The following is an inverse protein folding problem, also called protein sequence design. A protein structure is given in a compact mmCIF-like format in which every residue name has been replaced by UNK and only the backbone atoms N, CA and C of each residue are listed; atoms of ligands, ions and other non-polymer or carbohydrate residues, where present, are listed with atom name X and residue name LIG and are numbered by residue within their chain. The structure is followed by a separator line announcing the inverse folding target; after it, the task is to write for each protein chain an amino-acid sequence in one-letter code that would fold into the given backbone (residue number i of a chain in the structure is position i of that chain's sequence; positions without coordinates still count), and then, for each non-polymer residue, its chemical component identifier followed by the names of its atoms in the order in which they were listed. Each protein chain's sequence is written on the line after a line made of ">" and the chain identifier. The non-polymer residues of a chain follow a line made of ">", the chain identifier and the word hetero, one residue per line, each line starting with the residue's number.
data_IF_263855318348
#
_entry.id   IF_263855318348
#
_cell.length_a   1.000
_cell.length_b   1.000
_cell.length_c   1.000
_cell.angle_alpha   90.00
_cell.angle_beta   90.00
_cell.angle_gamma   90.00
#
_symmetry.space_group_name_H-M   'P 1'
#
loop_
_entity.id
_entity.type
_entity.pdbx_description
1 polymer ?
#
# COMPACT_ATOMS: atom_id res chain seq x y z
N UNK A 1 -21.59 18.10 4.46
CA UNK A 1 -20.39 18.08 5.31
C UNK A 1 -21.10 18.54 6.44
N UNK A 2 -21.56 20.04 6.46
CA UNK A 2 -21.65 20.46 7.50
C UNK A 2 -22.09 19.91 8.50
N UNK A 3 -23.41 19.12 7.98
CA UNK A 3 -24.37 18.56 8.95
C UNK A 3 -23.29 17.04 9.68
N UNK A 4 -22.66 16.59 9.08
CA UNK A 4 -21.81 15.25 9.52
C UNK A 4 -21.10 15.66 10.40
N UNK A 5 -20.59 17.02 10.35
CA UNK A 5 -19.65 18.03 11.30
C UNK A 5 -20.23 18.56 12.57
N UNK A 6 -21.54 18.48 12.13
CA UNK A 6 -22.90 19.17 13.82
C UNK A 6 -22.75 18.06 14.46
N UNK A 7 -22.41 16.67 13.61
CA UNK A 7 -23.20 15.54 14.27
C UNK A 7 -21.89 15.01 14.81
N UNK A 8 -20.80 15.19 15.12
CA UNK A 8 -19.19 14.52 14.69
C UNK A 8 -19.07 14.18 16.07
N UNK A 9 -20.51 14.37 17.56
CA UNK A 9 -20.39 13.60 18.59
C UNK A 9 -20.55 11.77 18.48
N UNK A 10 -21.52 11.70 17.26
CA UNK A 10 -21.46 10.41 16.92
C UNK A 10 -20.69 10.09 16.23
N UNK A 11 -20.06 8.77 16.46
CA UNK A 11 -18.90 8.19 15.85
C UNK A 11 -18.98 7.47 14.61
N UNK A 12 -19.90 7.48 13.91
CA UNK A 12 -20.10 6.64 12.76
C UNK A 12 -20.37 8.22 11.64
N UNK A 13 -20.43 9.32 11.64
CA UNK A 13 -20.61 10.60 11.34
C UNK A 13 -19.90 11.58 11.34
N UNK A 14 -18.72 10.99 12.95
CA UNK A 14 -17.44 11.60 12.62
C UNK A 14 -16.37 10.65 12.22
N UNK A 15 -16.78 9.76 11.62
CA UNK A 15 -15.89 8.58 10.59
C UNK A 15 -16.52 8.66 9.50
N UNK A 16 -17.37 9.26 8.57
CA UNK A 16 -17.73 9.75 7.74
C UNK A 16 -17.01 11.05 7.10
N UNK A 17 -17.29 11.96 8.15
CA UNK A 17 -16.45 13.35 7.99
C UNK A 17 -15.49 13.03 7.88
N UNK A 18 -14.61 12.55 8.85
CA UNK A 18 -13.10 12.05 8.16
C UNK A 18 -12.39 11.67 7.16
N UNK A 19 -13.71 10.77 6.82
CA UNK A 19 -13.66 10.00 5.37
C UNK A 19 -13.39 10.87 3.79
N UNK A 20 -14.39 11.98 4.21
CA UNK A 20 -14.71 12.74 3.20
C UNK A 20 -13.69 13.99 3.22
N UNK A 21 -13.47 14.84 4.61
CA UNK A 21 -12.14 15.33 4.31
C UNK A 21 -10.86 14.93 4.10
N UNK A 22 -10.54 13.53 4.47
CA UNK A 22 -9.39 12.79 3.65
C UNK A 22 -9.25 12.84 2.35
N UNK A 23 -10.21 12.96 1.61
CA UNK A 23 -10.68 12.60 0.22
C UNK A 23 -10.36 14.26 -0.22
N UNK A 24 -10.06 15.43 0.27
CA UNK A 24 -10.41 16.88 0.35
C UNK A 24 -8.83 17.18 0.59
N UNK A 25 -8.08 16.10 0.90
CA UNK A 25 -6.80 16.50 1.65
C UNK A 25 -6.42 17.14 2.39
N UNK A 26 -7.72 17.42 3.40
CA UNK A 26 -7.54 18.50 4.41
C UNK A 26 -7.05 17.76 5.95
N UNK A 27 -6.33 16.72 5.85
CA UNK A 27 -5.59 16.27 6.85
C UNK A 27 -5.96 16.71 8.05
N UNK A 28 -5.48 17.87 8.86
CA UNK A 28 -5.76 18.15 10.11
C UNK A 28 -7.36 18.01 10.62
N UNK A 29 -8.11 18.13 9.89
CA UNK A 29 -9.50 17.77 10.39
C UNK A 29 -9.78 16.44 10.40
N UNK A 30 -9.48 15.96 8.60
CA UNK A 30 -9.48 14.77 8.79
C UNK A 30 -8.92 13.58 9.92
N UNK A 31 -7.68 13.77 10.64
CA UNK A 31 -7.26 13.35 11.31
C UNK A 31 -8.08 13.59 13.24
N UNK A 32 -8.51 14.25 13.10
CA UNK A 32 -9.35 15.30 14.35
C UNK A 32 -10.39 14.30 14.47
N UNK A 33 -11.00 14.07 13.38
CA UNK A 33 -12.48 13.23 12.88
C UNK A 33 -12.31 11.60 13.34
N UNK A 34 -11.26 11.22 12.33
CA UNK A 34 -10.77 9.90 12.55
C UNK A 34 -10.44 9.29 14.00
N UNK A 35 -9.89 10.05 14.63
CA UNK A 35 -9.53 9.88 16.05
C UNK A 35 -10.55 10.21 16.88
N UNK A 36 -11.44 10.88 16.69
CA UNK A 36 -12.80 10.47 17.54
C UNK A 36 -13.81 9.72 17.77
N UNK A 37 -13.80 9.64 16.09
CA UNK A 37 -14.12 7.84 15.43
C UNK A 37 -13.61 6.68 16.45
N UNK A 38 -12.39 6.37 16.08
CA UNK A 38 -11.39 5.94 16.93
C UNK A 38 -11.35 5.51 18.63
N UNK A 39 -11.55 6.91 19.47
CA UNK A 39 -11.96 6.85 20.76
C UNK A 39 -13.05 6.22 21.07
N UNK A 40 -14.01 5.92 20.15
CA UNK A 40 -15.50 5.59 20.37
C UNK A 40 -15.36 4.19 21.31
N UNK A 41 -14.42 3.06 19.99
CA UNK A 41 -14.39 1.96 20.25
C UNK A 41 -15.66 1.28 19.50
N UNK A 42 -16.14 0.54 20.61
CA UNK A 42 -17.10 -0.41 20.15
C UNK A 42 -18.51 -0.08 19.90
N UNK A 43 -18.52 1.60 19.67
CA UNK A 43 -19.74 2.58 19.33
C UNK A 43 -19.76 3.02 17.98
N UNK A 44 -18.61 2.42 17.50
CA UNK A 44 -18.19 2.93 16.17
C UNK A 44 -18.92 1.67 15.17
N UNK A 45 -19.70 2.57 13.97
CA UNK A 45 -20.37 1.33 13.49
C UNK A 45 -21.71 0.83 14.19
N UNK A 46 -22.29 1.53 14.78
CA UNK A 46 -23.05 0.82 15.75
C UNK A 46 -24.73 1.47 15.17
N UNK A 47 -24.29 2.67 15.22
CA UNK A 47 -25.51 3.41 14.20
C UNK A 47 -25.90 2.52 12.64
N UNK A 48 -24.84 2.74 11.91
CA UNK A 48 -25.18 1.89 10.67
C UNK A 48 -25.60 0.25 11.00
N UNK A 49 -24.93 -0.33 11.92
CA UNK A 49 -25.77 -1.91 12.28
C UNK A 49 -27.27 -1.72 12.63
N UNK A 50 -27.15 -0.60 13.31
CA UNK A 50 -28.96 -0.38 13.50
C UNK A 50 -29.92 -0.30 12.88
N UNK A 51 -28.81 0.62 11.52
CA UNK A 51 -30.16 0.62 10.58
C UNK A 51 -30.30 0.26 9.18
N UNK A 52 -29.41 -1.35 9.40
CA UNK A 52 -28.48 -2.36 8.19
C UNK A 52 -27.94 -1.43 6.92
N UNK A 53 -27.21 -0.39 7.88
CA UNK A 53 -26.32 0.08 6.50
C UNK A 53 -24.68 -0.31 6.77
N UNK A 54 -24.17 -0.57 5.57
CA UNK A 54 -22.85 -1.18 5.52
C UNK A 54 -22.05 -0.05 4.74
N UNK A 55 -22.24 1.23 5.02
CA UNK A 55 -20.67 2.53 3.88
C UNK A 55 -19.38 1.68 3.74
N UNK A 56 -19.18 1.96 2.92
CA UNK A 56 -17.94 2.14 2.56
C UNK A 56 -16.95 3.03 2.18
N UNK A 57 -15.85 3.08 2.21
CA UNK A 57 -14.54 4.06 1.76
C UNK A 57 -13.94 3.65 1.11
N UNK A 58 -13.44 4.04 -0.23
CA UNK A 58 -12.12 3.47 -1.19
C UNK A 58 -10.97 4.03 -0.99
N UNK A 59 -9.81 3.17 -0.31
CA UNK A 59 -8.54 4.04 0.38
C UNK A 59 -7.65 3.08 -1.13
N UNK A 60 -6.52 4.05 -1.71
CA UNK A 60 -5.18 4.18 -1.95
C UNK A 60 -4.10 3.26 -0.96
N UNK A 61 -4.19 2.25 -1.55
CA UNK A 61 -3.36 1.24 -0.56
C UNK A 61 -1.70 1.04 -1.20
N UNK A 62 -1.47 1.17 -2.13
CA UNK A 62 -0.50 0.71 -3.25
C UNK A 62 -0.70 1.37 -4.79
N UNK A 63 0.48 1.25 -5.58
CA UNK A 63 0.22 2.25 -7.04
C UNK A 63 -0.81 1.32 -7.28
N UNK A 64 -1.91 1.91 -8.00
CA UNK A 64 -3.03 1.56 -8.61
C UNK A 64 -3.86 -0.08 -7.64
N UNK A 65 -3.65 0.08 -6.63
CA UNK A 65 -4.23 -1.18 -5.52
C UNK A 65 -5.26 -0.14 -4.58
N UNK A 66 -6.38 -0.49 -4.53
CA UNK A 66 -7.39 0.12 -3.56
C UNK A 66 -7.91 -0.73 -2.44
N UNK A 67 -8.51 -0.28 -1.05
CA UNK A 67 -8.89 -1.04 -0.36
C UNK A 67 -10.35 -0.30 -0.05
N UNK A 68 -11.45 -1.29 0.43
CA UNK A 68 -12.73 -1.12 0.65
C UNK A 68 -12.55 -1.27 2.00
N UNK A 69 -12.90 0.01 3.23
CA UNK A 69 -12.64 -0.16 4.37
C UNK A 69 -14.37 0.69 4.72
N UNK A 70 -14.38 -0.14 5.83
CA UNK A 70 -15.79 -0.07 6.30
C UNK A 70 -15.55 1.06 8.10
N UNK A 71 -16.57 1.63 8.70
CA UNK A 71 -16.26 2.18 9.90
C UNK A 71 -16.25 1.36 11.41
N UNK A 72 -15.02 0.79 11.20
CA UNK A 72 -14.49 -0.23 12.29
C UNK A 72 -13.15 -0.03 12.94
N UNK A 73 -12.33 -0.27 13.79
CA UNK A 73 -11.46 -0.34 14.21
C UNK A 73 -10.26 -0.11 13.19
N UNK A 74 -10.33 -1.40 12.14
CA UNK A 74 -9.89 -2.04 11.11
C UNK A 74 -9.48 -0.81 10.30
N UNK A 75 -10.72 -0.37 9.88
CA UNK A 75 -10.84 0.27 8.54
C UNK A 75 -10.52 1.76 8.93
N UNK A 76 -10.55 2.91 10.09
CA UNK A 76 -10.33 3.88 10.82
C UNK A 76 -8.62 3.86 10.64
N UNK A 77 -8.13 2.84 10.98
CA UNK A 77 -6.87 2.92 11.39
C UNK A 77 -5.85 2.92 10.02
N UNK A 78 -6.77 1.89 8.80
CA UNK A 78 -6.07 1.85 7.57
C UNK A 78 -6.10 3.51 6.87
N UNK A 79 -7.27 4.38 7.32
CA UNK A 79 -7.44 5.59 6.87
C UNK A 79 -6.38 6.49 7.42
N UNK A 80 -6.24 6.30 8.87
CA UNK A 80 -5.01 7.05 9.25
C UNK A 80 -3.37 6.74 9.03
N UNK A 81 -3.30 5.05 8.93
CA UNK A 81 -1.98 5.22 8.07
C UNK A 81 -2.29 6.39 6.56
N UNK A 82 -2.50 5.85 5.92
CA UNK A 82 -2.56 6.61 4.87
C UNK A 82 -2.74 8.50 5.14
N UNK A 83 -3.41 8.51 6.10
CA UNK A 83 -3.27 10.13 6.46
C UNK A 83 -1.50 10.38 6.54
N UNK A 84 -1.11 9.67 7.44
CA UNK A 84 0.14 9.71 8.12
C UNK A 84 1.38 9.71 6.91
N UNK A 85 0.94 8.41 6.24
CA UNK A 85 2.01 8.59 4.75
C UNK A 85 1.71 10.04 4.04
N UNK A 86 0.52 10.50 3.44
CA UNK A 86 0.59 11.54 2.98
C UNK A 86 1.04 12.66 4.00
N UNK A 87 1.27 12.95 4.91
CA UNK A 87 2.08 13.83 5.44
C UNK A 87 3.34 13.56 5.97
N UNK A 88 3.70 12.96 5.35
CA UNK A 88 5.23 11.93 5.74
C UNK A 88 5.30 11.73 7.69
N UNK A 89 4.49 11.28 8.26
CA UNK A 89 4.28 10.70 9.45
C UNK A 89 4.20 9.84 9.36
N UNK A 90 5.73 8.97 9.11
CA UNK A 90 6.14 7.67 9.46
C UNK A 90 6.18 6.99 10.66
N UNK A 91 6.57 7.89 12.00
CA UNK A 91 6.28 7.33 13.48
C UNK A 91 4.41 7.03 14.18
N UNK A 92 3.46 7.79 13.34
CA UNK A 92 2.17 7.97 13.40
C UNK A 92 1.71 6.51 12.71
N UNK A 93 2.68 6.57 11.18
CA UNK A 93 1.62 5.65 10.30
C UNK A 93 2.20 4.07 11.09
N UNK A 94 3.32 4.12 11.47
CA UNK A 94 3.78 3.02 12.09
C UNK A 94 3.02 2.20 13.40
N UNK A 95 2.80 3.14 13.88
CA UNK A 95 2.09 2.90 15.66
C UNK A 95 0.65 2.61 15.21
N UNK A 96 -0.41 2.89 13.85
CA UNK A 96 -1.13 2.74 13.44
C UNK A 96 -1.31 1.65 12.86
N UNK A 97 -0.06 0.87 12.37
CA UNK A 97 0.19 -0.66 11.64
C UNK A 97 0.72 -1.79 12.81
N UNK A 98 1.15 -1.17 13.65
CA UNK A 98 1.56 -2.08 14.76
C UNK A 98 0.52 -2.23 15.28
N UNK A 99 -0.85 -1.50 15.20
CA UNK A 99 -2.09 -2.21 16.09
C UNK A 99 -2.89 -3.15 14.89
N UNK A 100 -2.87 -2.52 14.01
CA UNK A 100 -3.27 -3.30 12.95
C UNK A 100 -2.68 -4.88 12.61
N UNK A 101 -1.55 -5.09 13.04
CA UNK A 101 -0.72 -6.36 13.03
C UNK A 101 -1.02 -7.38 13.63
N UNK A 102 -1.65 -6.38 15.13
CA UNK A 102 -2.34 -7.46 16.21
C UNK A 102 -3.73 -7.79 16.25
N UNK A 103 -4.37 -6.59 15.82
CA UNK A 103 -5.91 -6.73 15.58
C UNK A 103 -6.32 -7.70 14.07
N UNK A 104 -5.87 -7.56 12.80
CA UNK A 104 -5.44 -8.44 11.79
C UNK A 104 -4.19 -9.04 11.56
N UNK A 105 -3.41 -9.58 11.67
CA UNK A 105 -2.31 -10.08 11.26
C UNK A 105 -2.14 -11.04 10.12
N UNK A 106 -3.73 -11.47 9.38
CA UNK A 106 -3.58 -12.17 8.07
C UNK A 106 -4.31 -11.68 7.10
N UNK A 107 -4.76 -9.86 7.42
CA UNK A 107 -5.22 -9.34 6.31
C UNK A 107 -3.84 -9.02 5.42
N UNK A 108 -4.14 -9.49 4.45
CA UNK A 108 -3.55 -9.20 3.20
C UNK A 108 -3.23 -7.18 2.73
N UNK A 109 -4.22 -6.79 2.99
CA UNK A 109 -4.49 -5.08 2.87
C UNK A 109 -3.21 -4.56 3.84
N UNK A 110 -3.36 -5.12 5.55
CA UNK A 110 -2.27 -4.67 6.28
C UNK A 110 -1.16 -4.89 6.39
N UNK A 111 -1.04 -6.32 5.65
CA UNK A 111 0.37 -6.59 5.50
C UNK A 111 0.67 -6.00 4.27
N UNK A 112 0.08 -5.57 3.34
CA UNK A 112 0.32 -4.50 2.12
C UNK A 112 1.01 -3.26 2.29
N UNK A 113 0.22 -2.46 3.66
CA UNK A 113 0.72 -1.50 3.98
C UNK A 113 1.64 -1.32 4.76
N UNK A 114 1.78 -2.37 5.72
CA UNK A 114 3.27 -2.78 6.63
C UNK A 114 4.14 -3.02 5.45
N UNK A 115 4.26 -3.62 4.68
CA UNK A 115 5.51 -4.10 3.68
C UNK A 115 5.84 -2.43 3.03
N UNK A 116 5.00 -1.83 2.55
CA UNK A 116 5.21 -0.55 2.05
C UNK A 116 6.00 0.27 2.52
N UNK A 117 5.37 0.86 3.73
CA UNK A 117 6.04 1.95 5.25
C UNK A 117 7.53 1.65 5.66
N UNK A 118 7.31 -0.46 5.74
CA UNK A 118 8.92 -0.93 5.84
C UNK A 118 9.61 -0.75 5.19
N UNK A 119 9.58 -0.60 3.56
CA UNK A 119 10.55 -0.34 2.68
C UNK A 119 10.81 1.52 2.53
N UNK A 120 10.14 2.69 3.33
CA UNK A 120 10.65 3.40 3.24
C UNK A 120 12.38 4.02 4.17
N UNK A 121 12.15 2.41 5.15
CA UNK A 121 13.12 2.58 6.30
C UNK A 121 14.41 2.02 5.42
N UNK A 122 15.03 1.21 4.32
CA UNK A 122 15.69 0.36 3.64
C UNK A 122 17.30 0.11 4.36
N UNK A 123 17.63 0.53 5.39
CA UNK A 123 18.44 0.78 5.96
C UNK A 123 18.34 -0.31 7.47
N UNK A 124 17.13 -0.45 7.76
CA UNK A 124 17.03 -1.38 9.11
C UNK A 124 16.87 -2.83 8.50
N UNK A 125 17.53 -2.79 8.35
CA UNK A 125 18.18 -5.15 8.87
C UNK A 125 17.02 -5.78 9.01
N UNK A 126 16.54 -5.18 10.44
CA UNK A 126 15.47 -6.24 11.15
C UNK A 126 14.49 -6.45 10.42
N UNK A 127 13.87 -5.34 9.80
CA UNK A 127 12.43 -4.41 9.56
C UNK A 127 12.71 -5.23 8.22
N UNK A 128 13.69 -5.14 6.91
CA UNK A 128 13.45 -5.97 5.98
C UNK A 128 13.35 -7.26 6.42
N UNK A 129 14.37 -8.05 7.22
CA UNK A 129 14.11 -9.82 7.69
C UNK A 129 12.79 -9.75 7.77
N UNK A 130 11.88 -8.80 8.98
CA UNK A 130 10.63 -9.26 9.38
C UNK A 130 8.99 -9.19 7.82
N UNK A 131 9.87 -8.60 6.75
CA UNK A 131 8.93 -8.21 5.79
C UNK A 131 9.31 -9.31 5.14
N UNK A 132 10.72 -9.77 4.85
CA UNK A 132 10.83 -11.27 4.10
C UNK A 132 10.18 -12.27 4.87
N UNK A 133 9.72 -12.18 6.37
CA UNK A 133 9.35 -13.44 6.50
C UNK A 133 8.16 -13.27 6.60
N UNK A 134 7.49 -12.67 6.88
CA UNK A 134 5.80 -12.19 7.13
C UNK A 134 5.79 -12.61 5.70
N UNK A 135 5.70 -12.53 4.17
CA UNK A 135 5.47 -12.14 2.80
C UNK A 135 6.18 -14.17 2.23
N UNK A 136 6.71 -14.39 3.36
CA UNK A 136 7.36 -15.47 2.74
C UNK A 136 6.52 -16.82 2.08
N UNK A 137 5.23 -16.94 2.43
CA UNK A 137 3.76 -17.63 1.84
C UNK A 137 3.16 -17.06 0.92
N UNK A 138 3.31 -16.01 0.72
CA UNK A 138 2.19 -14.94 -0.47
C UNK A 138 2.07 -15.61 -1.49
N UNK A 139 0.84 -16.24 -2.38
CA UNK A 139 0.82 -16.82 -3.40
C UNK A 139 0.86 -15.89 -4.15
N UNK A 140 0.03 -15.65 -5.40
CA UNK A 140 0.13 -14.54 -6.48
C UNK A 140 -1.44 -15.14 -7.06
N UNK A 141 -2.25 -14.89 -6.00
CA UNK A 141 -3.73 -14.99 -6.20
C UNK A 141 -4.59 -13.68 -6.83
N UNK A 142 -4.10 -12.60 -6.04
CA UNK A 142 -4.57 -11.60 -6.21
C UNK A 142 -4.46 -10.35 -6.62
N UNK A 143 -4.49 -9.11 -7.07
CA UNK A 143 -3.67 -7.87 -7.16
C UNK A 143 -3.07 -8.07 -5.87
N UNK A 144 -3.68 -7.84 -4.81
CA UNK A 144 -2.95 -7.35 -3.20
C UNK A 144 -2.19 -8.10 -3.13
N UNK A 145 -1.78 -9.25 -3.62
CA UNK A 145 -0.52 -10.67 -3.57
C UNK A 145 0.41 -10.02 -4.34
N UNK A 146 -0.21 -9.74 -5.24
CA UNK A 146 0.88 -9.63 -6.80
C UNK A 146 1.51 -8.17 -5.84
N UNK A 147 1.38 -6.91 -5.54
CA UNK A 147 1.83 -5.96 -4.77
C UNK A 147 2.44 -5.64 -3.44
N UNK A 148 2.23 -7.50 -2.45
CA UNK A 148 3.07 -8.01 -1.76
C UNK A 148 4.26 -8.68 -2.16
N UNK A 149 4.33 -9.27 -3.39
CA UNK A 149 5.33 -9.66 -3.73
C UNK A 149 6.46 -8.74 -4.58
N UNK A 150 6.20 -7.66 -4.95
CA UNK A 150 6.92 -6.54 -5.37
C UNK A 150 7.74 -5.97 -4.05
N UNK A 151 6.75 -5.77 -3.13
CA UNK A 151 7.19 -5.34 -1.90
C UNK A 151 8.56 -6.18 -1.31
N UNK A 152 8.20 -7.36 -1.23
CA UNK A 152 8.93 -8.88 -1.01
C UNK A 152 10.17 -8.63 -1.78
N UNK A 153 10.10 -8.37 -3.29
CA UNK A 153 11.21 -8.53 -4.16
C UNK A 153 12.07 -7.06 -3.74
N UNK A 154 11.69 -6.22 -3.15
CA UNK A 154 12.43 -5.09 -2.86
C UNK A 154 13.30 -5.30 -1.63
N UNK A 155 12.39 -5.20 -0.51
CA UNK A 155 13.27 -5.90 0.81
C UNK A 155 14.47 -7.19 0.50
N UNK A 156 14.42 -8.01 -0.74
CA UNK A 156 14.91 -8.79 -0.77
C UNK A 156 16.82 -8.17 -1.66
N UNK A 157 16.13 -7.37 -2.61
CA UNK A 157 17.49 -6.36 -3.13
C UNK A 157 17.58 -5.69 -2.36
N UNK A 158 17.11 -4.81 -1.43
CA UNK A 158 17.90 -3.77 -0.25
C UNK A 158 18.81 -4.91 0.63
N UNK A 159 18.57 -6.04 0.96
CA UNK A 159 19.13 -7.32 1.88
C UNK A 159 20.42 -7.78 1.12
N UNK A 160 20.74 -7.00 -0.41
CA UNK A 160 21.84 -7.94 -1.14
C UNK A 160 21.43 -9.10 -1.53
N UNK A 161 20.09 -9.64 -1.91
CA UNK A 161 19.90 -10.89 -2.31
C UNK A 161 19.48 -10.23 -3.89
N UNK A 162 19.74 -10.08 -4.72
CA UNK A 162 19.30 -9.94 -5.99
C UNK A 162 18.58 -10.81 -6.93
N UNK A 163 19.34 -11.65 -6.85
CA UNK A 163 18.57 -12.80 -7.45
C UNK A 163 17.55 -13.28 -6.93
N UNK A 164 16.89 -13.99 -5.61
CA UNK A 164 16.29 -14.29 -5.43
C UNK A 164 15.18 -12.79 -5.71
N UNK A 165 15.09 -11.68 -5.41
CA UNK A 165 14.08 -10.51 -5.54
C UNK A 165 14.06 -11.03 -7.41
N UNK A 166 14.85 -11.11 -8.27
CA UNK A 166 14.65 -11.78 -9.61
C UNK A 166 13.50 -12.30 -9.82
N UNK A 167 13.51 -13.44 -9.07
CA UNK A 167 12.67 -14.85 -9.32
C UNK A 167 11.17 -14.50 -8.88
N UNK A 168 11.51 -13.24 -7.41
CA UNK A 168 10.40 -13.02 -6.90
C UNK A 168 9.32 -12.10 -7.69
N UNK A 169 9.43 -11.66 -8.32
CA UNK A 169 10.01 -10.67 -9.06
C UNK A 169 9.16 -11.26 -10.48
N UNK A 170 9.56 -11.92 -11.33
CA UNK A 170 9.08 -13.04 -12.34
C UNK A 170 8.37 -13.79 -11.74
N UNK A 171 7.93 -14.07 -10.77
CA UNK A 171 6.54 -14.98 -9.91
C UNK A 171 5.22 -14.15 -9.95
N UNK A 172 5.75 -12.65 -9.57
CA UNK A 172 4.40 -11.88 -9.91
C UNK A 172 4.41 -11.21 -11.36
N UNK A 173 5.12 -11.50 -12.27
CA UNK A 173 4.85 -10.73 -13.17
C UNK A 173 3.92 -12.18 -14.18
N UNK A 174 4.07 -13.06 -13.78
CA UNK A 174 3.55 -14.18 -14.82
C UNK A 174 1.62 -13.97 -14.69
N UNK A 175 1.23 -13.79 -13.38
CA UNK A 175 -0.78 -13.70 -13.69
C UNK A 175 -0.78 -12.28 -14.13
N UNK A 176 -1.41 -11.67 -15.20
CA UNK A 176 -1.70 -10.34 -15.38
C UNK A 176 -3.14 -10.62 -15.55
N UNK A 177 -3.94 -11.18 -15.50
CA UNK A 177 -5.32 -11.18 -15.64
C UNK A 177 -5.88 -10.61 -14.40
N UNK A 178 -6.92 -9.22 -14.20
CA UNK A 178 -7.51 -8.50 -13.51
C UNK A 178 -6.53 -8.03 -12.52
N UNK A 179 -5.12 -7.56 -12.77
CA UNK A 179 -4.44 -6.75 -12.33
C UNK A 179 -3.67 -5.12 -13.13
N UNK A 180 -3.79 -4.37 -12.31
CA UNK A 180 -3.33 -2.83 -12.83
C UNK A 180 -2.02 -2.86 -13.61
N UNK A 181 -2.25 -2.16 -14.80
CA UNK A 181 -1.32 -1.93 -15.62
C UNK A 181 0.18 -1.87 -15.13
N UNK A 182 -0.03 -0.51 -13.94
CA UNK A 182 0.50 0.02 -13.35
C UNK A 182 1.77 -0.56 -12.46
N UNK A 183 1.18 -1.61 -11.93
CA UNK A 183 1.61 -2.78 -11.14
C UNK A 183 2.95 -3.78 -12.04
N UNK A 184 2.60 -4.06 -13.03
CA UNK A 184 2.90 -4.40 -13.78
C UNK A 184 4.53 -3.69 -14.49
N UNK A 185 4.02 -2.75 -14.81
CA UNK A 185 4.90 -1.72 -15.31
C UNK A 185 6.20 -1.42 -14.26
N UNK A 186 5.60 -1.77 -12.66
CA UNK A 186 7.02 -1.24 -11.96
C UNK A 186 7.56 -2.48 -11.60
N UNK A 187 7.07 -3.72 -12.19
CA UNK A 187 7.20 -5.06 -11.35
C UNK A 187 8.89 -5.58 -12.59
N UNK A 188 7.99 -4.62 -14.07
CA UNK A 188 9.01 -4.95 -14.99
C UNK A 188 10.22 -4.23 -14.69
N UNK A 189 9.91 -2.61 -14.29
CA UNK A 189 11.21 -2.04 -14.08
C UNK A 189 12.23 -2.31 -13.16
N UNK A 190 11.56 -2.44 -12.22
CA UNK A 190 12.64 -3.16 -10.63
C UNK A 190 13.04 -4.45 -11.18
N UNK A 191 12.92 -4.80 -11.91
CA UNK A 191 13.32 -6.41 -12.52
C UNK A 191 14.53 -6.11 -13.44
N UNK A 192 14.29 -5.40 -14.39
CA UNK A 192 15.19 -4.62 -15.24
C UNK A 192 16.39 -4.09 -14.60
N UNK A 193 16.22 -2.96 -13.81
CA UNK A 193 16.96 -2.56 -12.86
C UNK A 193 17.81 -3.23 -12.06
N UNK A 194 17.15 -4.50 -11.26
CA UNK A 194 17.94 -5.62 -10.97
C UNK A 194 18.81 -6.17 -11.62
N UNK A 195 18.23 -6.62 -13.17
CA UNK A 195 19.16 -7.51 -14.17
C UNK A 195 20.52 -6.63 -14.28
N UNK A 196 20.52 -5.15 -14.43
CA UNK A 196 21.33 -4.16 -14.38
C UNK A 196 21.91 -4.16 -13.50
N UNK A 197 22.28 -4.44 -12.46
CA UNK A 197 22.80 -4.17 -11.04
C UNK A 197 23.75 -5.77 -11.05
N UNK A 198 23.23 -6.88 -11.49
CA UNK A 198 23.97 -7.60 -11.63
C UNK A 198 24.46 -7.91 -12.88
N UNK A 199 24.66 -7.64 -13.32
CA UNK A 199 25.32 -7.29 -14.85
C UNK A 199 24.79 -7.90 -16.02
N UNK A 200 23.49 -8.25 -15.74
CA UNK A 200 22.97 -9.07 -16.75
C UNK A 200 22.21 -7.46 -17.93
N UNK A 201 23.01 -7.16 -18.35
CA UNK A 201 22.85 -6.17 -18.97
C UNK A 201 21.57 -6.21 -20.40
N UNK A 202 22.22 -7.24 -21.15
CA UNK A 202 21.39 -7.76 -22.48
C UNK A 202 19.82 -7.82 -22.04
N UNK A 203 19.60 -8.59 -20.68
CA UNK A 203 18.36 -8.95 -19.90
C UNK A 203 17.58 -7.47 -19.59
N UNK A 204 18.12 -6.72 -18.88
CA UNK A 204 17.50 -5.51 -18.42
C UNK A 204 17.21 -4.39 -19.38
N UNK A 205 18.03 -4.75 -20.83
CA UNK A 205 17.36 -3.89 -21.98
C UNK A 205 16.34 -4.22 -22.96
N UNK A 206 16.24 -5.59 -22.59
CA UNK A 206 15.00 -6.06 -22.86
C UNK A 206 13.78 -5.54 -22.62
N UNK A 207 13.66 -5.53 -21.10
CA UNK A 207 12.91 -5.28 -19.98
C UNK A 207 12.53 -3.54 -20.38
N UNK A 208 13.54 -2.72 -20.70
CA UNK A 208 13.33 -1.57 -20.69
C UNK A 208 12.71 -1.26 -21.54
N UNK A 209 13.11 -1.54 -22.94
CA UNK A 209 12.79 -1.73 -24.50
C UNK A 209 10.61 -2.16 -24.61
N UNK A 210 10.54 -2.63 -23.71
CA UNK A 210 9.46 -3.43 -23.85
C UNK A 210 8.52 -2.79 -22.61
N UNK A 211 8.63 -2.01 -21.79
CA UNK A 211 8.34 -1.35 -20.97
C UNK A 211 8.22 -0.06 -21.95
N UNK A 212 9.13 0.56 -21.94
CA UNK A 212 8.94 1.82 -23.16
C UNK A 212 7.56 1.52 -24.16
N UNK A 213 7.69 0.49 -24.62
CA UNK A 213 6.97 0.33 -25.82
C UNK A 213 5.57 0.15 -25.13
N UNK A 214 5.31 -0.45 -24.15
CA UNK A 214 4.13 -0.35 -23.36
C UNK A 214 3.61 1.15 -22.78
N UNK A 215 4.73 1.77 -21.86
CA UNK A 215 4.70 2.71 -20.86
C UNK A 215 5.25 3.95 -21.50
N UNK A 216 5.70 4.58 -22.49
CA UNK A 216 6.72 5.41 -22.74
C UNK A 216 6.60 6.83 -22.15
N UNK A 217 6.14 6.79 -20.90
CA UNK A 217 5.80 8.26 -20.22
C UNK A 217 6.11 7.88 -18.66
N UNK A 218 7.00 6.34 -18.84
CA UNK A 218 7.21 6.18 -17.40
C UNK A 218 8.62 6.44 -17.27
N UNK A 219 8.69 6.75 -15.97
CA UNK A 219 10.18 7.63 -15.80
C UNK A 219 11.55 7.49 -15.64
N UNK A 220 12.30 8.33 -16.62
CA UNK A 220 13.75 7.78 -16.13
C UNK A 220 13.90 6.99 -17.57
N UNK A 221 12.66 6.39 -18.18
CA UNK A 221 13.06 5.15 -19.17
C UNK A 221 13.78 5.44 -20.12
N UNK A 222 13.08 6.61 -20.99
CA UNK A 222 13.85 7.32 -22.22
C UNK A 222 15.78 7.30 -21.60
N UNK A 223 15.85 7.84 -20.98
CA UNK A 223 17.06 7.92 -20.70
C UNK A 223 17.87 6.97 -20.24
N UNK A 224 17.55 5.59 -19.66
CA UNK A 224 17.83 4.54 -19.38
C UNK A 224 18.16 3.55 -21.06
N UNK A 225 17.36 3.81 -21.74
CA UNK A 225 17.76 3.64 -22.91
C UNK A 225 18.71 4.42 -24.05
N UNK A 226 18.95 5.16 -23.59
CA UNK A 226 19.90 6.34 -24.38
C UNK A 226 19.40 7.15 -25.54
N UNK A 227 18.01 7.48 -25.17
CA UNK A 227 16.89 7.94 -26.01
C UNK A 227 16.88 9.60 -26.37
N UNK A 228 18.00 9.94 -25.05
CA UNK A 228 17.85 11.37 -25.02
C UNK A 228 19.02 11.67 -24.66
#
# INVERSE_FOLDING_TARGET
>A
LSQLEAASDLPDAAWMAGMMRLKQEAFAQARGHLQSALAAGDRLGALFAKYDLSPQSTLPIAKGIFAHISPTERGTRLALVELCEARGDAEGAAQHLERLMVIAPEDPIVLLSFVQIALDTPHDHDLLDRVIALTAATQNDTPIDTGILLYRARALAARGLPDAAIDVLTRAGRRRKDRPDRLFHQIRHDRAELYARVGRKAQARREFEKLYAEAPEFDGLAERLGLR
#
